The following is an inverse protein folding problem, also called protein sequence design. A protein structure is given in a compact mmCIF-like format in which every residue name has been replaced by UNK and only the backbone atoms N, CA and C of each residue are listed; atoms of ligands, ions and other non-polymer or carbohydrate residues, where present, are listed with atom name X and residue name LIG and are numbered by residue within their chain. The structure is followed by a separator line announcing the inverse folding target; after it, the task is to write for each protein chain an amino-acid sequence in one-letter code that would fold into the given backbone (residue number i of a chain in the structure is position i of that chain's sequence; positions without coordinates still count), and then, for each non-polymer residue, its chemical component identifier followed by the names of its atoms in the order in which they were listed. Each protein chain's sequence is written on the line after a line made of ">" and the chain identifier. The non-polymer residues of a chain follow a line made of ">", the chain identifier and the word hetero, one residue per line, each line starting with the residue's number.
data_IF_417424347536
#
_entry.id   IF_417424347536
#
_cell.length_a   1.000
_cell.length_b   1.000
_cell.length_c   1.000
_cell.angle_alpha   90.00
_cell.angle_beta   90.00
_cell.angle_gamma   90.00
#
_symmetry.space_group_name_H-M   'P 1'
#
loop_
_entity.id
_entity.type
_entity.pdbx_description
1 polymer ?
#
# COMPACT_ATOMS: atom_id res chain seq x y z
N UNK A 1 0.57 79.88 62.07
CA UNK A 1 1.87 79.23 62.78
C UNK A 1 1.85 78.17 62.02
N UNK A 2 2.66 77.21 61.19
CA UNK A 2 2.54 75.84 60.61
C UNK A 2 1.54 74.49 60.94
N UNK A 3 1.27 73.51 60.54
CA UNK A 3 2.09 72.67 58.80
C UNK A 3 1.07 72.08 58.63
N UNK A 4 0.90 71.78 57.32
CA UNK A 4 -0.11 70.58 56.77
C UNK A 4 1.48 69.48 55.76
N UNK A 5 0.95 68.36 56.29
CA UNK A 5 1.69 67.19 56.08
C UNK A 5 1.33 66.31 55.02
N UNK A 6 1.49 65.90 53.51
CA UNK A 6 1.58 65.26 52.71
C UNK A 6 1.29 63.87 52.81
N UNK A 7 1.56 62.53 51.71
CA UNK A 7 1.40 61.61 51.47
C UNK A 7 0.58 60.42 51.32
N UNK A 8 0.51 59.35 50.27
CA UNK A 8 0.18 59.67 48.99
C UNK A 8 -0.57 59.09 48.08
N UNK A 9 -0.57 58.97 46.74
CA UNK A 9 -1.45 57.61 46.32
C UNK A 9 -0.63 56.63 46.14
N UNK A 10 -1.37 55.58 45.32
CA UNK A 10 -1.00 54.48 45.07
C UNK A 10 -2.54 54.02 44.08
N UNK A 11 -1.85 53.52 43.16
CA UNK A 11 -2.64 52.50 41.79
C UNK A 11 -2.78 50.96 41.95
N UNK A 12 -4.28 50.59 42.01
CA UNK A 12 -4.94 49.34 42.05
C UNK A 12 -5.51 49.17 40.49
N UNK A 13 -5.17 48.69 40.00
CA UNK A 13 -5.92 47.67 38.77
C UNK A 13 -6.20 46.96 38.64
N UNK A 14 -7.60 46.08 39.13
CA UNK A 14 -7.69 44.43 38.97
C UNK A 14 -9.28 44.49 37.64
N UNK A 15 -8.84 43.94 36.61
CA UNK A 15 -9.42 43.63 35.16
C UNK A 15 -10.64 42.42 35.65
N UNK A 16 -11.80 43.50 35.49
CA UNK A 16 -13.13 42.39 35.61
C UNK A 16 -13.53 41.32 34.37
N UNK A 17 -13.16 40.01 34.87
CA UNK A 17 -13.63 38.56 33.96
C UNK A 17 -15.06 38.64 33.38
N UNK A 18 -15.20 38.56 32.37
CA UNK A 18 -16.79 38.21 32.04
C UNK A 18 -16.74 36.83 31.68
N UNK A 19 -17.67 35.99 32.33
CA UNK A 19 -18.05 34.34 32.20
C UNK A 19 -18.79 34.43 30.86
N UNK A 20 -18.17 34.14 29.47
CA UNK A 20 -18.98 33.81 28.58
C UNK A 20 -19.68 32.76 28.74
N UNK A 21 -21.15 32.08 28.46
CA UNK A 21 -21.64 30.88 28.53
C UNK A 21 -21.34 30.12 26.87
N UNK A 22 -21.25 29.17 26.97
CA UNK A 22 -20.86 28.64 25.87
C UNK A 22 -22.00 27.83 25.76
N UNK A 23 -22.56 27.48 24.65
CA UNK A 23 -23.70 26.59 24.36
C UNK A 23 -22.93 25.53 23.64
N UNK A 24 -23.78 24.43 23.15
CA UNK A 24 -23.05 23.16 22.96
C UNK A 24 -22.81 23.24 21.25
N UNK A 25 -21.52 23.10 21.38
CA UNK A 25 -21.10 23.41 19.99
C UNK A 25 -22.09 21.80 19.25
N UNK A 26 -22.55 22.46 17.76
CA UNK A 26 -22.90 20.89 16.85
C UNK A 26 -21.70 20.52 16.47
N UNK A 27 -21.75 18.95 16.43
CA UNK A 27 -20.81 18.42 15.78
C UNK A 27 -20.54 18.73 14.46
N UNK A 28 -19.62 19.32 14.18
CA UNK A 28 -18.79 19.37 12.48
C UNK A 28 -19.05 17.94 11.98
N UNK A 29 -19.42 18.10 10.72
CA UNK A 29 -19.72 16.80 10.34
C UNK A 29 -18.59 16.77 9.96
N UNK A 30 -17.87 15.41 10.31
CA UNK A 30 -16.77 14.31 9.97
C UNK A 30 -16.76 15.03 8.49
N UNK A 31 -15.98 14.59 7.48
CA UNK A 31 -16.32 14.60 6.08
C UNK A 31 -15.92 12.95 5.75
N UNK A 32 -17.00 12.18 5.84
CA UNK A 32 -16.71 10.89 5.35
C UNK A 32 -15.68 11.04 4.89
N UNK A 33 -14.54 9.81 4.69
CA UNK A 33 -13.66 9.76 3.56
C UNK A 33 -14.53 9.28 2.29
N UNK A 34 -14.39 9.34 1.30
CA UNK A 34 -15.31 8.96 0.27
C UNK A 34 -14.32 7.62 -0.05
N UNK A 35 -15.19 6.81 0.44
CA UNK A 35 -15.25 5.64 -0.27
C UNK A 35 -15.25 5.46 -1.75
N UNK A 36 -13.91 5.98 -2.79
CA UNK A 36 -13.79 5.67 -3.80
C UNK A 36 -14.13 4.07 -4.12
N UNK A 37 -15.08 3.02 -4.73
CA UNK A 37 -14.58 2.21 -5.38
C UNK A 37 -13.90 2.39 -6.27
N UNK A 38 -12.44 1.84 -6.37
CA UNK A 38 -11.41 1.99 -7.38
C UNK A 38 -11.51 0.74 -8.28
N UNK A 39 -12.94 0.27 -8.66
CA UNK A 39 -13.66 -0.50 -9.85
C UNK A 39 -12.89 0.59 -10.98
N UNK A 40 -11.83 0.11 -12.38
CA UNK A 40 -11.91 0.55 -12.86
C UNK A 40 -12.99 0.61 -14.19
N UNK A 41 -13.73 1.87 -14.44
CA UNK A 41 -15.01 1.94 -14.78
C UNK A 41 -14.37 1.54 -16.38
N UNK A 42 -13.02 1.32 -17.01
CA UNK A 42 -12.63 1.14 -18.02
C UNK A 42 -12.01 -0.88 -17.83
N UNK A 43 -12.43 -1.49 -17.90
CA UNK A 43 -11.83 -3.06 -17.06
C UNK A 43 -10.17 -3.16 -17.48
N UNK A 44 -9.73 -4.36 -16.64
CA UNK A 44 -8.16 -4.48 -16.76
C UNK A 44 -7.52 -4.64 -18.34
N UNK A 45 -8.13 -4.51 -19.34
CA UNK A 45 -7.63 -4.10 -20.57
C UNK A 45 -7.10 -5.35 -21.27
N UNK A 46 -6.79 -4.90 -22.54
CA UNK A 46 -5.91 -5.96 -23.74
C UNK A 46 -4.54 -6.25 -23.06
N UNK A 47 -3.45 -5.88 -22.74
CA UNK A 47 -2.42 -5.64 -21.70
C UNK A 47 -1.74 -7.14 -21.69
N UNK A 48 -0.55 -6.88 -21.06
CA UNK A 48 0.55 -8.27 -20.48
C UNK A 48 -0.35 -7.91 -18.80
N UNK A 49 -0.46 -9.81 -18.58
CA UNK A 49 -0.58 -10.20 -17.10
C UNK A 49 0.48 -10.54 -16.75
N UNK A 50 0.80 -9.44 -15.64
CA UNK A 50 2.49 -10.54 -14.76
C UNK A 50 1.93 -11.81 -13.80
N UNK A 51 1.78 -12.86 -14.12
CA UNK A 51 1.28 -14.29 -12.86
C UNK A 51 2.18 -14.05 -11.88
N UNK A 52 2.06 -13.87 -10.37
CA UNK A 52 3.10 -14.25 -9.73
C UNK A 52 2.83 -15.57 -8.76
N UNK A 53 3.38 -16.31 -8.24
CA UNK A 53 3.11 -17.30 -7.41
C UNK A 53 2.97 -17.11 -5.71
N UNK A 54 2.30 -17.35 -4.82
CA UNK A 54 2.40 -17.37 -3.37
C UNK A 54 4.10 -17.62 -3.14
N UNK A 55 4.16 -18.10 -1.80
CA UNK A 55 5.05 -18.65 -0.74
C UNK A 55 5.49 -20.46 -1.39
N UNK A 56 7.22 -20.39 -1.85
CA UNK A 56 7.01 -21.75 -2.51
C UNK A 56 6.86 -22.23 -4.27
N UNK A 57 6.21 -21.12 -4.29
CA UNK A 57 5.66 -20.82 -6.26
C UNK A 57 6.55 -20.04 -6.83
N UNK A 58 7.89 -20.37 -7.07
CA UNK A 58 8.95 -19.00 -7.62
C UNK A 58 8.35 -19.07 -9.21
N UNK A 59 7.69 -19.98 -9.66
CA UNK A 59 7.47 -20.37 -11.19
C UNK A 59 6.26 -20.77 -11.23
N UNK A 60 5.33 -20.06 -11.56
CA UNK A 60 4.14 -20.67 -11.62
C UNK A 60 3.84 -21.57 -12.92
N UNK A 61 3.15 -22.99 -12.51
CA UNK A 61 2.84 -23.90 -13.68
C UNK A 61 1.96 -22.96 -14.49
N UNK A 62 1.64 -23.76 -16.03
CA UNK A 62 0.80 -22.95 -16.53
C UNK A 62 -1.07 -22.97 -16.38
N UNK A 63 -0.98 -23.88 -15.25
CA UNK A 63 -2.83 -24.40 -14.78
C UNK A 63 -2.70 -23.41 -13.64
N UNK A 64 -2.02 -22.57 -13.13
CA UNK A 64 -1.84 -21.87 -11.92
C UNK A 64 -1.96 -20.27 -12.66
N UNK A 65 -1.39 -20.07 -13.84
CA UNK A 65 -1.49 -19.02 -14.52
C UNK A 65 -2.75 -18.33 -15.22
N UNK A 66 -3.63 -19.52 -15.83
CA UNK A 66 -4.75 -19.90 -16.39
C UNK A 66 -6.00 -19.89 -14.98
N UNK A 67 -5.36 -19.86 -13.95
CA UNK A 67 -6.46 -19.73 -12.75
C UNK A 67 -6.41 -18.77 -12.83
N UNK A 68 -5.58 -17.72 -12.61
CA UNK A 68 -5.02 -16.75 -11.71
C UNK A 68 -6.12 -15.50 -12.70
N UNK A 69 -6.03 -16.02 -14.41
CA UNK A 69 -6.87 -15.20 -15.42
C UNK A 69 -8.43 -15.56 -15.45
N UNK A 70 -8.29 -16.85 -15.64
CA UNK A 70 -10.05 -17.14 -15.30
C UNK A 70 -10.79 -16.66 -13.70
N UNK A 71 -10.31 -16.55 -12.64
CA UNK A 71 -10.98 -16.10 -12.01
C UNK A 71 -10.53 -15.18 -11.21
N UNK A 72 -9.88 -14.63 -11.07
CA UNK A 72 -9.24 -13.10 -10.81
C UNK A 72 -9.33 -12.08 -11.92
N UNK A 73 -8.60 -11.98 -13.31
CA UNK A 73 -8.84 -11.09 -14.50
C UNK A 73 -9.59 -10.94 -14.95
N UNK A 74 -9.87 -11.98 -15.82
CA UNK A 74 -11.44 -11.88 -16.59
C UNK A 74 -12.98 -11.53 -15.88
N UNK A 75 -12.89 -11.74 -14.90
CA UNK A 75 -14.15 -11.15 -14.46
C UNK A 75 -14.19 -9.64 -14.01
N UNK A 76 -12.94 -9.14 -14.16
CA UNK A 76 -12.67 -7.64 -14.03
C UNK A 76 -12.40 -6.83 -15.69
N UNK A 77 -12.76 -7.85 -16.52
CA UNK A 77 -12.45 -7.07 -17.83
C UNK A 77 -11.09 -7.45 -18.07
N UNK A 78 -10.23 -8.06 -17.90
CA UNK A 78 -9.00 -8.54 -18.65
C UNK A 78 -9.30 -9.26 -20.16
N UNK A 79 -8.79 -9.15 -20.91
CA UNK A 79 -8.55 -9.37 -22.22
C UNK A 79 -7.31 -9.71 -23.12
N UNK A 80 -6.06 -9.52 -22.50
CA UNK A 80 -5.10 -9.45 -22.49
C UNK A 80 -4.12 -10.64 -22.82
N UNK A 81 -2.85 -10.75 -22.15
CA UNK A 81 -2.17 -12.27 -22.48
C UNK A 81 -1.55 -12.19 -20.57
N UNK A 82 -2.12 -13.46 -20.04
CA UNK A 82 -1.39 -13.56 -18.84
C UNK A 82 0.22 -14.98 -19.08
N UNK A 83 0.56 -14.06 -18.48
CA UNK A 83 2.14 -14.97 -18.51
C UNK A 83 3.32 -15.05 -16.79
N UNK A 84 3.31 -16.02 -16.52
CA UNK A 84 4.22 -16.16 -15.13
C UNK A 84 5.56 -15.79 -15.14
N UNK A 85 5.36 -14.62 -13.89
CA UNK A 85 6.98 -14.20 -13.66
C UNK A 85 7.24 -15.29 -12.47
N UNK A 86 8.62 -14.89 -12.90
CA UNK A 86 9.61 -15.24 -11.81
C UNK A 86 9.72 -14.83 -10.95
N UNK A 87 9.56 -15.17 -9.23
CA UNK A 87 10.20 -14.27 -8.49
C UNK A 87 11.01 -15.18 -7.22
N UNK A 88 11.20 -15.16 -5.95
CA UNK A 88 11.90 -16.33 -4.98
C UNK A 88 11.08 -16.84 -4.22
N UNK A 89 9.98 -16.17 -4.15
CA UNK A 89 9.18 -16.84 -3.46
C UNK A 89 9.23 -17.82 -1.62
N UNK A 90 10.81 -17.24 -1.25
CA UNK A 90 11.13 -18.20 -0.33
C UNK A 90 10.38 -17.59 0.96
N UNK A 91 9.61 -18.36 1.90
CA UNK A 91 9.21 -18.46 3.16
C UNK A 91 10.02 -18.91 3.93
N UNK A 92 11.69 -18.71 4.28
CA UNK A 92 12.28 -19.90 5.63
C UNK A 92 11.63 -19.78 7.00
N UNK A 93 11.40 -20.96 7.66
CA UNK A 93 11.53 -22.42 7.13
C UNK A 93 10.02 -23.08 6.24
N UNK A 94 9.67 -22.58 6.02
CA UNK A 94 8.09 -23.40 5.58
C UNK A 94 8.52 -24.04 4.17
N UNK A 95 8.88 -23.33 3.71
CA UNK A 95 9.14 -23.82 1.94
C UNK A 95 10.60 -24.74 2.17
N UNK A 96 11.45 -24.52 3.07
CA UNK A 96 12.26 -25.69 3.02
C UNK A 96 13.60 -24.51 4.05
N UNK A 97 14.72 -25.48 4.37
CA UNK A 97 15.79 -25.10 5.00
C UNK A 97 16.57 -24.22 4.38
N UNK A 98 16.71 -24.51 3.07
CA UNK A 98 17.87 -23.22 2.25
C UNK A 98 16.96 -22.44 1.61
N UNK A 99 15.63 -22.01 1.80
CA UNK A 99 15.10 -21.18 1.09
C UNK A 99 15.57 -19.78 1.62
N UNK A 100 14.91 -18.49 1.21
CA UNK A 100 15.23 -17.30 1.72
C UNK A 100 14.36 -16.96 2.94
N UNK A 101 14.68 -16.18 4.28
CA UNK A 101 13.56 -15.63 4.67
C UNK A 101 12.94 -14.71 4.29
N UNK A 102 11.57 -14.49 4.39
CA UNK A 102 10.54 -14.09 3.97
C UNK A 102 10.83 -12.68 3.06
N UNK A 103 11.25 -11.12 3.64
CA UNK A 103 11.25 -10.14 3.61
C UNK A 103 12.74 -10.00 2.65
N UNK A 104 13.34 -10.91 2.55
CA UNK A 104 14.28 -10.58 1.62
C UNK A 104 13.63 -11.19 0.42
N UNK A 105 13.35 -12.63 0.28
CA UNK A 105 12.45 -13.22 -0.93
C UNK A 105 11.83 -11.63 -1.68
N UNK A 106 10.69 -11.45 -0.70
CA UNK A 106 9.78 -10.04 -1.30
C UNK A 106 10.63 -9.03 -1.80
N UNK A 107 11.27 -9.00 -1.18
CA UNK A 107 12.48 -7.10 -1.45
C UNK A 107 12.88 -7.85 -3.14
N UNK A 108 13.48 -9.21 -3.34
CA UNK A 108 14.24 -9.59 -4.16
C UNK A 108 13.23 -9.45 -5.54
N UNK A 109 11.93 -9.92 -4.92
CA UNK A 109 10.64 -9.92 -5.80
C UNK A 109 10.09 -8.84 -6.26
N UNK A 110 9.99 -8.10 -5.70
CA UNK A 110 9.41 -6.41 -5.68
C UNK A 110 10.45 -5.50 -6.60
N UNK A 111 11.86 -6.05 -6.84
CA UNK A 111 13.07 -5.49 -7.61
C UNK A 111 12.91 -6.40 -8.97
N UNK A 112 12.69 -7.50 -9.10
CA UNK A 112 11.98 -7.62 -10.72
C UNK A 112 11.23 -7.51 -11.27
N UNK A 113 9.91 -7.66 -10.19
CA UNK A 113 8.69 -7.08 -10.74
C UNK A 113 8.65 -5.52 -11.39
N UNK A 114 9.45 -4.81 -10.42
CA UNK A 114 9.52 -3.51 -10.50
C UNK A 114 10.32 -2.89 -11.99
N UNK A 115 11.43 -3.65 -12.35
CA UNK A 115 12.26 -3.97 -13.35
C UNK A 115 11.86 -3.84 -14.33
N UNK A 116 10.79 -5.07 -14.64
CA UNK A 116 9.83 -6.13 -15.50
C UNK A 116 9.19 -4.96 -16.10
N UNK A 117 8.23 -4.20 -15.36
CA UNK A 117 7.03 -3.31 -15.82
C UNK A 117 7.57 -1.98 -15.93
N UNK A 118 8.92 -1.86 -15.49
CA UNK A 118 9.56 -0.15 -16.14
C UNK A 118 10.07 -0.97 -17.56
N UNK A 119 10.35 -1.75 -17.24
CA UNK A 119 10.86 -2.35 -19.23
C UNK A 119 9.75 -2.39 -20.38
N UNK A 120 8.58 -2.98 -20.01
CA UNK A 120 7.35 -3.08 -20.63
C UNK A 120 7.09 -1.80 -21.06
N UNK A 121 6.81 -1.14 -20.09
CA UNK A 121 6.30 0.56 -20.20
C UNK A 121 7.10 1.62 -20.79
N UNK A 122 8.58 1.38 -20.69
CA UNK A 122 9.78 1.51 -21.33
C UNK A 122 9.38 1.56 -23.02
N UNK A 123 8.94 0.44 -23.57
CA UNK A 123 9.02 -0.43 -24.76
C UNK A 123 7.83 0.87 -25.62
N UNK A 124 6.79 1.07 -24.98
CA UNK A 124 6.34 1.88 -25.97
C UNK A 124 4.70 1.33 -25.98
N UNK A 125 4.24 -0.41 -25.74
CA UNK A 125 3.50 -0.71 -26.25
C UNK A 125 2.49 -1.06 -24.76
N UNK A 126 2.74 0.50 -23.74
CA UNK A 126 1.30 0.32 -22.41
C UNK A 126 0.83 1.81 -22.75
N UNK A 127 -0.49 1.50 -22.25
CA UNK A 127 -1.36 2.47 -22.71
C UNK A 127 -2.89 2.12 -21.78
N UNK A 128 -3.47 3.26 -22.05
CA UNK A 128 -4.62 2.93 -20.83
C UNK A 128 -5.82 2.01 -21.06
N UNK A 129 -5.70 1.47 -22.25
CA UNK A 129 -6.48 0.22 -23.21
C UNK A 129 -5.26 -1.38 -23.23
N UNK A 130 -3.98 -0.99 -22.89
CA UNK A 130 -3.71 -1.79 -22.46
C UNK A 130 -2.24 -1.63 -21.59
N UNK A 131 -3.04 -2.27 -20.01
CA UNK A 131 -2.20 -1.53 -19.21
C UNK A 131 -0.94 -2.75 -19.07
N UNK A 132 -0.11 -2.98 -18.17
CA UNK A 132 0.62 -3.89 -17.52
C UNK A 132 -0.34 -4.04 -16.11
N UNK A 133 -0.98 -5.79 -15.99
CA UNK A 133 -2.30 -6.40 -14.92
C UNK A 133 -0.60 -6.82 -14.20
N UNK A 134 -0.90 -6.99 -12.58
CA UNK A 134 0.29 -7.71 -11.85
C UNK A 134 -1.05 -8.47 -11.07
N UNK A 135 -1.00 -9.45 -11.32
CA UNK A 135 -1.51 -10.20 -9.71
C UNK A 135 -0.25 -10.67 -8.93
N UNK A 136 -0.89 -10.83 -7.85
CA UNK A 136 0.24 -11.44 -6.53
C UNK A 136 -1.16 -11.77 -5.55
N UNK A 137 -0.87 -12.80 -5.03
CA UNK A 137 -1.17 -14.28 -3.81
C UNK A 137 -0.22 -14.29 -2.83
N UNK A 138 -0.89 -14.31 -1.78
CA UNK A 138 -0.27 -14.19 -0.74
C UNK A 138 1.11 -13.43 -0.23
N UNK A 139 2.09 -14.13 -0.59
CA UNK A 139 3.86 -13.35 -0.06
C UNK A 139 3.95 -11.98 -1.33
N UNK A 140 3.49 -13.02 -3.03
CA UNK A 140 3.80 -11.90 -4.02
C UNK A 140 2.59 -10.52 -3.98
N UNK A 141 1.56 -10.51 -2.80
CA UNK A 141 0.94 -9.30 -2.42
C UNK A 141 1.26 -8.26 -2.27
N UNK A 142 2.51 -8.92 -0.80
CA UNK A 142 3.03 -7.96 0.17
C UNK A 142 4.52 -7.55 -1.08
N UNK A 143 4.89 -8.56 -1.73
CA UNK A 143 6.27 -7.98 -2.63
C UNK A 143 5.39 -6.95 -3.96
N UNK A 144 4.48 -7.12 -4.07
CA UNK A 144 3.89 -5.99 -5.33
C UNK A 144 3.64 -4.63 -4.57
N UNK A 145 3.35 -5.09 -3.43
CA UNK A 145 3.06 -3.65 -2.43
C UNK A 145 4.63 -2.89 -2.36
N UNK A 146 5.52 -3.44 -2.52
CA UNK A 146 7.37 -3.04 -2.54
C UNK A 146 7.64 -2.42 -3.58
N UNK A 147 7.05 -3.30 -4.83
CA UNK A 147 7.40 -2.77 -5.85
C UNK A 147 6.60 -1.83 -6.28
N UNK A 148 4.90 -1.08 -6.06
CA UNK A 148 4.49 0.21 -6.28
C UNK A 148 5.02 1.06 -5.92
N UNK A 149 5.95 0.88 -4.68
CA UNK A 149 6.92 2.08 -4.27
C UNK A 149 8.01 2.60 -5.23
N UNK A 150 8.72 1.38 -4.78
CA UNK A 150 9.83 1.57 -6.37
C UNK A 150 9.28 1.89 -7.85
N UNK A 151 8.16 1.69 -8.45
CA UNK A 151 7.72 1.88 -9.66
C UNK A 151 7.45 3.38 -9.61
N UNK A 152 6.92 4.16 -8.72
CA UNK A 152 6.54 5.51 -8.32
C UNK A 152 7.82 6.10 -8.35
N UNK A 153 8.70 5.55 -7.74
CA UNK A 153 9.83 6.13 -7.44
C UNK A 153 10.47 6.35 -9.38
N UNK A 154 10.37 5.31 -9.97
CA UNK A 154 10.73 5.10 -11.10
C UNK A 154 10.21 6.12 -12.72
N UNK A 155 9.07 6.46 -11.85
CA UNK A 155 8.06 7.46 -12.54
C UNK A 155 7.22 6.96 -13.63
N UNK A 156 7.09 5.57 -13.18
CA UNK A 156 5.92 4.74 -14.19
C UNK A 156 4.37 5.44 -13.51
N UNK A 157 3.97 5.40 -14.66
CA UNK A 157 2.41 6.13 -14.66
C UNK A 157 1.55 5.45 -14.00
N UNK A 158 0.51 6.03 -13.20
CA UNK A 158 0.05 4.87 -12.46
C UNK A 158 -1.10 4.31 -13.26
N UNK A 159 -1.74 5.10 -14.45
CA UNK A 159 -2.40 4.62 -15.43
C UNK A 159 -1.82 3.17 -16.47
N UNK A 160 -0.66 3.08 -16.20
CA UNK A 160 -0.18 1.79 -17.24
C UNK A 160 -0.15 0.74 -16.10
N UNK A 161 -0.37 0.46 -15.17
CA UNK A 161 -0.49 -0.47 -14.07
C UNK A 161 -1.53 -0.75 -13.65
N UNK A 162 -1.81 -1.72 -13.31
CA UNK A 162 -3.06 -2.40 -12.43
C UNK A 162 -2.56 -3.41 -11.46
N UNK A 163 -2.98 -3.16 -10.04
CA UNK A 163 -2.48 -4.63 -9.81
C UNK A 163 -3.75 -5.64 -8.71
N UNK A 164 -3.60 -6.90 -8.84
CA UNK A 164 -4.85 -7.48 -8.52
C UNK A 164 -4.30 -8.29 -7.52
N UNK A 165 -4.98 -7.74 -6.15
CA UNK A 165 -3.81 -8.52 -4.75
C UNK A 165 -4.61 -9.25 -4.05
N UNK A 166 -4.71 -10.65 -4.05
CA UNK A 166 -5.43 -12.21 -3.60
C UNK A 166 -4.62 -12.03 -2.22
N UNK A 167 -5.68 -12.22 -0.93
CA UNK A 167 -5.05 -12.97 -0.28
C UNK A 167 -4.03 -11.84 0.13
N UNK A 168 -4.10 -10.33 0.15
CA UNK A 168 -3.07 -9.38 0.35
C UNK A 168 -2.67 -9.15 2.08
N UNK A 169 -1.43 -9.83 2.28
CA UNK A 169 -1.02 -9.97 3.68
C UNK A 169 -0.30 -8.26 3.84
N UNK A 170 0.28 -7.50 3.11
CA UNK A 170 0.32 -6.11 3.22
C UNK A 170 -1.27 -5.30 3.34
N UNK A 171 -2.11 -5.67 3.10
CA UNK A 171 -3.22 -4.93 3.20
C UNK A 171 -3.46 -4.18 4.54
N UNK A 172 -3.39 -2.45 3.97
CA UNK A 172 -3.68 -1.92 5.40
C UNK A 172 -5.03 -2.20 5.86
N UNK A 173 -4.62 -2.37 7.46
CA UNK A 173 -5.54 -2.20 8.35
C UNK A 173 -6.08 -3.32 8.69
N UNK A 174 -5.39 -4.10 8.13
CA UNK A 174 -6.42 -5.71 8.23
C UNK A 174 -5.80 -6.98 7.74
N UNK A 175 -4.30 -6.65 6.90
CA UNK A 175 -3.41 -7.74 6.41
C UNK A 175 -2.52 -7.87 7.73
N UNK A 176 -1.57 -9.27 7.50
CA UNK A 176 -0.90 -9.91 7.98
C UNK A 176 0.20 -9.18 8.90
N UNK A 177 1.00 -8.44 7.86
CA UNK A 177 1.82 -7.58 8.06
C UNK A 177 1.61 -6.04 8.69
N UNK A 178 0.47 -5.53 8.48
CA UNK A 178 -0.66 -4.91 8.74
C UNK A 178 -1.44 -4.52 10.05
N UNK A 179 -1.24 -6.01 10.87
CA UNK A 179 -2.10 -6.26 11.83
C UNK A 179 -1.87 -5.96 12.97
N UNK A 180 -0.96 -5.04 13.40
CA UNK A 180 -0.40 -4.61 14.97
C UNK A 180 0.07 -2.76 14.13
N UNK A 181 -0.52 -1.97 15.13
CA UNK A 181 -0.43 -0.74 14.86
C UNK A 181 0.85 -0.32 15.43
N UNK A 182 2.19 -0.73 15.16
CA UNK A 182 3.43 0.02 15.30
C UNK A 182 3.73 0.86 14.54
N UNK A 183 4.46 2.25 15.73
CA UNK A 183 5.11 3.45 14.94
C UNK A 183 5.66 3.36 13.74
N UNK A 184 5.15 4.08 12.99
CA UNK A 184 5.47 4.15 11.40
C UNK A 184 7.16 4.34 11.42
N UNK A 185 7.53 3.33 10.46
CA UNK A 185 8.70 3.16 10.50
C UNK A 185 10.00 2.35 10.97
N UNK A 186 9.13 1.86 12.04
CA UNK A 186 9.89 0.90 13.24
C UNK A 186 9.61 -0.76 12.49
N UNK A 187 9.55 -0.91 12.48
CA UNK A 187 8.88 -2.33 11.00
C UNK A 187 9.75 -3.35 12.04
N UNK A 188 9.01 -3.55 12.91
CA UNK A 188 9.69 -4.89 13.61
C UNK A 188 9.60 -6.00 13.13
N UNK A 189 10.82 -6.92 13.58
CA UNK A 189 10.87 -8.24 12.56
C UNK A 189 10.58 -9.65 13.93
N UNK A 190 10.20 -10.46 13.19
CA UNK A 190 10.49 -11.82 13.84
C UNK A 190 11.35 -12.53 13.12
N UNK A 191 12.76 -12.56 13.67
CA UNK A 191 14.07 -12.83 12.52
C UNK A 191 14.09 -14.58 12.62
N UNK A 192 13.12 -15.32 13.02
CA UNK A 192 13.12 -16.58 13.28
C UNK A 192 12.50 -17.32 12.27
N UNK A 193 11.34 -16.20 11.79
CA UNK A 193 10.53 -16.53 10.91
C UNK A 193 10.75 -15.74 9.43
N UNK A 194 11.77 -14.43 9.31
CA UNK A 194 11.74 -13.99 8.42
C UNK A 194 10.80 -12.45 7.70
N UNK A 195 10.00 -12.80 9.19
CA UNK A 195 9.11 -11.77 8.84
C UNK A 195 9.12 -10.13 9.52
N UNK A 196 8.97 -9.35 8.48
CA UNK A 196 8.67 -7.92 8.84
C UNK A 196 7.57 -7.66 8.86
N UNK A 197 7.10 -6.95 9.90
CA UNK A 197 5.97 -5.84 9.64
C UNK A 197 6.30 -4.73 9.09
N UNK A 198 4.96 -3.70 9.07
CA UNK A 198 4.69 -3.00 8.38
C UNK A 198 4.74 -2.83 6.40
N UNK A 199 5.59 -2.06 5.80
CA UNK A 199 4.67 -1.84 4.85
C UNK A 199 3.50 -1.86 3.99
N UNK A 200 2.64 -1.32 4.45
CA UNK A 200 0.92 -1.07 3.73
C UNK A 200 0.99 -1.08 2.10
N UNK A 201 0.79 -1.85 1.49
CA UNK A 201 -0.27 -1.50 0.20
C UNK A 201 -0.46 -0.24 -0.13
N UNK A 202 0.17 0.77 -0.59
CA UNK A 202 0.36 1.97 -0.73
C UNK A 202 -0.63 2.18 -1.98
N UNK A 203 -1.37 3.32 -1.63
CA UNK A 203 -2.20 4.26 -2.44
C UNK A 203 -1.53 4.70 -4.07
N UNK A 204 -0.82 4.21 -4.37
CA UNK A 204 -0.22 4.43 -5.78
C UNK A 204 -0.71 4.02 -7.35
N UNK A 205 -1.07 2.85 -6.91
CA UNK A 205 -1.83 1.80 -8.79
C UNK A 205 -2.99 1.34 -8.13
N UNK A 206 -3.53 1.64 -9.06
CA UNK A 206 -5.27 1.18 -8.97
C UNK A 206 -5.13 -0.48 -8.66
N UNK A 207 -5.53 -0.69 -7.73
CA UNK A 207 -5.41 -1.99 -6.60
C UNK A 207 -6.77 -2.60 -6.51
N UNK A 208 -6.88 -3.68 -7.30
CA UNK A 208 -8.54 -4.60 -6.93
C UNK A 208 -8.16 -6.27 -6.45
N UNK A 209 -8.83 -6.60 -5.85
CA UNK A 209 -8.80 -8.08 -4.77
C UNK A 209 -9.51 -9.38 -6.09
#
# INVERSE_FOLDING_TARGET
>A
MSRTRRVPVSLALVVATALAAVGPAAPTASASPAVRLTGSADGLGGGTALIMGGSGNPLSAPTYVDAADILYLQPHGFTGTPQALFTPEGFYPTTGVKSLPAFVSETQGAQILSETVSRLVAGGGVDAANPVVVFGYSQSSALSSLAMSRLAEHGVPAEDVHFVLVGDTAAPNGGLLERFDFPVGSNPSIPSLGITFGYPTPDLYPTDV
#
